data_IF_711374022696
#
_entry.id   IF_711374022696
#
_cell.length_a   1.000
_cell.length_b   1.000
_cell.length_c   1.000
_cell.angle_alpha   90.00
_cell.angle_beta   90.00
_cell.angle_gamma   90.00
#
_symmetry.space_group_name_H-M   'P 1'
#
loop_
_entity.id
_entity.type
_entity.pdbx_description
1 polymer ?
#
# COMPACT_ATOMS: atom_id res chain seq x y z
N UNK A 1 -27.05 -2.09 -7.46
CA UNK A 1 -25.91 -2.45 -7.57
C UNK A 1 -24.80 -1.89 -6.65
N UNK A 2 -24.53 -2.79 -5.96
CA UNK A 2 -23.38 -2.42 -5.18
C UNK A 2 -22.20 -1.66 -4.89
N UNK A 3 -21.97 -0.36 -5.04
CA UNK A 3 -20.89 0.76 -5.07
C UNK A 3 -19.57 -0.35 -5.03
N UNK A 4 -19.29 -0.25 -5.89
CA UNK A 4 -17.53 -1.15 -5.83
C UNK A 4 -16.84 -0.43 -4.79
N UNK A 5 -16.50 -1.03 -3.58
CA UNK A 5 -15.52 -0.77 -2.48
C UNK A 5 -13.90 -1.66 -2.93
N UNK A 6 -12.91 -0.44 -2.64
CA UNK A 6 -11.77 -1.66 -3.23
C UNK A 6 -11.28 -2.09 -1.88
N UNK A 7 -10.42 -3.52 -2.08
CA UNK A 7 -9.30 -3.64 -1.11
C UNK A 7 -8.14 -3.29 -1.51
N UNK A 8 -7.74 -2.33 -0.39
CA UNK A 8 -5.86 -2.00 -0.92
C UNK A 8 -5.44 -2.66 0.35
N UNK A 9 -4.69 -3.64 0.13
CA UNK A 9 -3.42 -3.90 1.46
C UNK A 9 -2.06 -3.13 1.49
N UNK A 10 -1.88 -2.42 2.62
CA UNK A 10 -0.52 -1.77 2.81
C UNK A 10 -0.07 -1.82 3.81
N UNK A 11 0.98 -2.18 3.48
CA UNK A 11 2.47 -2.94 3.90
C UNK A 11 3.11 -1.58 4.69
N UNK A 12 2.66 -1.63 5.84
CA UNK A 12 3.50 -0.56 7.22
C UNK A 12 4.49 -0.39 7.83
N UNK A 13 5.56 0.27 7.54
CA UNK A 13 7.30 -0.11 8.32
C UNK A 13 6.32 0.50 9.75
N UNK A 14 7.02 -0.10 10.87
CA UNK A 14 6.59 -0.42 11.90
C UNK A 14 7.13 1.18 12.68
N UNK A 15 7.96 1.48 12.28
CA UNK A 15 9.11 2.79 13.20
C UNK A 15 8.32 3.99 12.17
N UNK A 16 7.39 4.07 10.86
CA UNK A 16 7.67 5.46 10.58
C UNK A 16 5.89 5.51 10.08
N UNK A 17 5.50 4.75 9.07
CA UNK A 17 3.94 4.40 8.64
C UNK A 17 2.85 3.99 9.38
N UNK A 18 3.11 2.92 10.20
CA UNK A 18 2.37 1.99 11.23
C UNK A 18 2.14 3.39 12.18
N UNK A 19 3.15 4.10 12.53
CA UNK A 19 3.09 5.38 13.36
C UNK A 19 2.24 6.23 12.62
N UNK A 20 2.48 6.44 11.67
CA UNK A 20 1.75 7.53 11.15
C UNK A 20 0.04 7.43 11.16
N UNK A 21 -0.14 5.76 10.61
CA UNK A 21 -1.46 5.58 10.85
C UNK A 21 -2.91 5.31 12.15
N UNK A 22 -1.71 4.77 13.34
CA UNK A 22 -1.70 5.45 14.28
C UNK A 22 -2.41 6.86 14.97
N UNK A 23 -1.17 7.53 14.64
CA UNK A 23 -1.41 9.24 14.49
C UNK A 23 -2.97 9.67 13.82
N UNK A 24 -3.21 8.84 12.98
CA UNK A 24 -3.98 9.40 12.07
C UNK A 24 -5.49 8.89 12.51
N UNK A 25 -5.44 8.05 13.52
CA UNK A 25 -6.57 7.51 14.41
C UNK A 25 -6.74 8.25 15.34
N UNK A 26 -5.71 8.43 15.89
CA UNK A 26 -5.97 9.30 17.57
C UNK A 26 -5.94 11.40 16.92
N UNK A 27 -5.87 11.86 16.06
CA UNK A 27 -5.84 12.84 15.07
C UNK A 27 -7.88 12.57 14.77
N UNK A 28 -8.01 11.86 14.95
CA UNK A 28 -9.59 10.95 13.94
C UNK A 28 -9.98 11.86 12.90
N UNK A 29 -9.10 11.71 12.14
CA UNK A 29 -8.89 12.31 10.38
C UNK A 29 -9.34 11.06 9.69
N UNK A 30 -10.11 11.17 9.05
CA UNK A 30 -11.26 10.70 8.33
C UNK A 30 -10.85 9.85 6.94
N UNK A 31 -10.26 8.74 6.36
CA UNK A 31 -10.46 8.67 5.25
C UNK A 31 -11.30 6.96 4.58
N UNK A 32 -10.90 6.82 3.79
CA UNK A 32 -11.77 5.53 2.98
C UNK A 32 -11.95 4.34 3.71
N UNK A 33 -12.24 3.41 4.24
CA UNK A 33 -12.65 2.40 4.86
C UNK A 33 -12.25 1.07 3.95
N UNK A 34 -11.34 1.36 2.70
CA UNK A 34 -10.35 0.64 1.73
C UNK A 34 -9.12 -0.05 2.02
N UNK A 35 -8.72 0.34 3.28
CA UNK A 35 -6.65 0.68 3.13
C UNK A 35 -7.27 -0.76 4.45
N UNK A 36 -6.40 -1.90 4.36
CA UNK A 36 -5.91 -2.93 5.55
C UNK A 36 -4.53 -3.29 5.28
N UNK A 37 -4.32 -2.24 6.80
CA UNK A 37 -2.94 -2.60 6.67
C UNK A 37 -2.06 -3.81 7.55
N UNK A 38 -0.85 -4.14 6.89
CA UNK A 38 -0.14 -5.18 7.28
C UNK A 38 0.91 -4.68 8.32
N UNK A 39 1.21 -4.54 9.04
CA UNK A 39 2.08 -4.11 10.20
C UNK A 39 3.57 -5.21 9.88
N UNK A 40 4.82 -4.19 9.57
CA UNK A 40 6.10 -5.23 9.30
C UNK A 40 7.19 -4.62 9.86
N UNK A 41 8.16 -5.34 9.85
CA UNK A 41 9.39 -4.13 11.17
C UNK A 41 10.12 -3.51 10.41
N UNK A 42 9.90 -3.43 9.14
CA UNK A 42 10.57 -2.69 7.83
C UNK A 42 10.31 -2.67 6.41
N UNK A 43 9.86 -2.02 5.49
CA UNK A 43 9.63 -2.00 4.02
C UNK A 43 10.73 -2.76 3.28
N UNK A 44 12.09 -2.76 3.95
CA UNK A 44 13.26 -3.57 3.51
C UNK A 44 12.80 -5.40 3.99
N UNK A 45 12.04 -5.51 4.45
CA UNK A 45 11.57 -7.11 4.06
C UNK A 45 10.66 -7.22 3.45
N UNK A 46 10.05 -6.66 2.86
CA UNK A 46 9.03 -6.95 1.43
C UNK A 46 9.69 -7.10 0.52
N UNK A 47 9.46 -8.24 0.13
CA UNK A 47 9.91 -8.82 -1.47
C UNK A 47 8.47 -8.56 -2.61
N UNK A 48 9.23 -8.78 -4.23
CA UNK A 48 8.23 -9.01 -5.01
C UNK A 48 7.35 -10.14 -4.60
N UNK A 49 7.10 -10.89 -4.33
CA UNK A 49 6.66 -11.91 -4.01
C UNK A 49 5.22 -11.78 -3.32
N UNK A 50 5.59 -10.82 -1.42
CA UNK A 50 4.34 -10.78 -0.89
C UNK A 50 3.89 -9.80 -1.25
N UNK A 51 3.97 -8.48 -2.68
CA UNK A 51 3.51 -7.84 -3.53
C UNK A 51 2.39 -8.53 -4.47
N UNK A 52 2.88 -9.62 -5.08
CA UNK A 52 2.19 -10.66 -6.30
C UNK A 52 1.47 -11.01 -5.46
N UNK A 53 1.43 -11.92 -4.86
CA UNK A 53 0.52 -12.54 -3.70
C UNK A 53 -0.63 -12.13 -3.00
N UNK A 54 -0.21 -10.56 -2.74
CA UNK A 54 -1.54 -10.19 -2.64
C UNK A 54 -2.41 -8.79 -3.46
N UNK A 55 -1.86 -9.32 -4.49
CA UNK A 55 -2.90 -8.87 -5.99
C UNK A 55 -3.52 -10.70 -6.70
N UNK A 56 -2.90 -11.58 -6.50
CA UNK A 56 -3.38 -13.26 -6.53
C UNK A 56 -4.42 -13.15 -5.46
N UNK A 57 -4.54 -12.95 -3.85
CA UNK A 57 -5.44 -12.92 -3.23
C UNK A 57 -6.53 -12.17 -3.74
N UNK A 58 -6.37 -11.09 -4.48
CA UNK A 58 -7.43 -10.26 -4.78
C UNK A 58 -7.55 -9.13 -4.40
N UNK A 59 -6.24 -8.94 -4.08
CA UNK A 59 -6.21 -7.23 -3.12
C UNK A 59 -5.98 -6.49 -4.60
N UNK A 60 -7.39 -5.24 -4.92
CA UNK A 60 -7.43 -4.22 -5.98
C UNK A 60 -6.55 -3.66 -5.75
N UNK A 61 -5.78 -2.58 -4.95
CA UNK A 61 -4.37 -2.12 -4.80
C UNK A 61 -3.20 -2.73 -3.74
N UNK A 62 -1.99 -2.14 -3.83
CA UNK A 62 -1.12 -2.61 -2.74
C UNK A 62 -0.07 -1.13 -2.62
N UNK A 63 -0.28 -0.65 -1.17
CA UNK A 63 0.37 0.09 -0.89
C UNK A 63 1.92 -0.35 0.12
N UNK A 64 3.13 0.00 0.11
CA UNK A 64 4.23 0.23 0.66
C UNK A 64 4.43 1.42 1.25
N UNK A 65 4.34 1.17 2.27
CA UNK A 65 4.45 2.59 3.19
C UNK A 65 5.67 2.68 4.28
N UNK A 66 6.68 3.30 3.97
CA UNK A 66 8.23 3.20 4.64
C UNK A 66 8.62 4.88 5.26
N UNK A 67 9.58 4.60 5.89
CA UNK A 67 10.09 5.77 6.66
C UNK A 67 10.47 7.04 5.20
N UNK A 68 10.72 8.38 5.58
CA UNK A 68 11.38 9.17 4.53
C UNK A 68 12.70 8.46 4.62
N UNK A 69 13.33 8.81 2.94
CA UNK A 69 14.16 8.91 2.29
C UNK A 69 15.26 9.17 3.10
N UNK A 70 16.64 8.85 3.49
CA UNK A 70 17.47 9.05 4.79
C UNK A 70 17.04 8.97 6.36
N UNK A 71 15.89 8.42 7.15
CA UNK A 71 15.11 8.27 7.64
C UNK A 71 14.68 6.69 8.58
N UNK A 72 15.26 5.74 7.92
CA UNK A 72 15.02 4.72 7.52
C UNK A 72 15.93 3.95 9.11
N UNK A 73 15.65 3.62 9.76
CA UNK A 73 15.82 2.97 10.99
C UNK A 73 16.02 1.99 10.75
N UNK A 74 16.41 1.43 9.36
CA UNK A 74 17.21 0.44 9.30
C UNK A 74 18.14 0.85 8.08
N UNK A 75 18.60 2.13 7.84
CA UNK A 75 19.21 2.57 7.26
C UNK A 75 18.85 2.64 5.58
N UNK A 76 19.03 1.49 5.15
CA UNK A 76 18.31 1.36 3.74
C UNK A 76 17.60 0.70 3.14
N UNK A 77 16.37 -0.04 4.30
CA UNK A 77 15.50 -0.51 3.71
C UNK A 77 14.57 0.11 3.41
N UNK A 78 14.04 1.03 2.84
CA UNK A 78 13.13 1.98 2.44
C UNK A 78 14.04 2.01 0.69
N UNK A 79 15.00 1.97 0.89
CA UNK A 79 16.00 2.33 -0.66
C UNK A 79 15.85 0.61 -1.30
N UNK A 80 15.93 0.03 -0.88
CA UNK A 80 16.31 -1.66 -1.11
C UNK A 80 14.64 -2.05 -1.59
N UNK A 81 13.19 -1.63 -0.76
CA UNK A 81 11.92 -1.45 -1.05
C UNK A 81 11.65 -0.74 -2.43
N UNK A 82 12.32 0.22 -2.56
CA UNK A 82 12.20 1.02 -3.73
C UNK A 82 11.61 0.62 -5.25
N UNK A 83 13.34 0.20 -5.11
CA UNK A 83 13.74 -0.63 -5.78
C UNK A 83 13.06 -1.97 -6.65
N UNK A 84 12.33 -2.62 -5.51
CA UNK A 84 11.65 -4.07 -5.59
C UNK A 84 10.27 -3.26 -5.94
N UNK A 85 9.60 -2.41 -5.33
CA UNK A 85 8.11 -2.08 -5.57
C UNK A 85 8.35 -1.71 -7.33
N UNK A 86 9.92 -0.81 -8.02
CA UNK A 86 9.41 -0.48 -8.72
C UNK A 86 9.61 -1.79 -9.72
N UNK A 87 10.29 -2.70 -9.66
CA UNK A 87 10.29 -3.75 -10.50
C UNK A 87 8.93 -4.71 -10.38
N UNK A 88 8.29 -4.74 -9.26
CA UNK A 88 7.27 -5.61 -9.11
C UNK A 88 6.07 -4.39 -9.99
N UNK A 89 6.27 -3.42 -10.31
CA UNK A 89 5.58 -2.53 -11.03
C UNK A 89 5.29 -2.70 -12.86
N UNK A 90 6.64 -2.55 -12.80
CA UNK A 90 6.87 -3.74 -14.67
C UNK A 90 6.84 -5.21 -14.59
N UNK A 91 6.62 -5.84 -13.43
CA UNK A 91 6.38 -7.09 -13.93
C UNK A 91 4.48 -7.11 -14.08
N UNK A 92 3.42 -6.36 -13.29
CA UNK A 92 2.38 -5.99 -13.12
C UNK A 92 2.07 -5.70 -14.84
N UNK A 93 2.12 -4.79 -15.33
CA UNK A 93 2.25 -4.20 -17.04
C UNK A 93 2.73 -5.57 -17.71
N UNK A 94 3.59 -6.42 -17.68
CA UNK A 94 3.98 -7.54 -18.77
C UNK A 94 3.26 -8.34 -18.35
N UNK A 95 1.83 -8.63 -17.14
CA UNK A 95 1.19 -9.49 -17.27
C UNK A 95 -0.51 -8.70 -17.20
N UNK A 96 -0.54 -7.69 -18.19
CA UNK A 96 -1.57 -6.80 -18.46
C UNK A 96 -2.60 -6.58 -17.20
N UNK A 97 -1.84 -6.45 -15.46
CA UNK A 97 -2.43 -5.36 -14.77
C UNK A 97 -1.69 -4.11 -14.72
N UNK A 98 -2.43 -3.10 -14.69
CA UNK A 98 -2.06 -1.66 -13.84
C UNK A 98 -1.04 -1.64 -13.46
N UNK A 99 -0.05 -1.15 -13.25
CA UNK A 99 1.18 -0.80 -12.24
C UNK A 99 0.72 0.52 -11.62
N UNK A 100 -0.44 1.53 -11.83
CA UNK A 100 -1.15 2.08 -10.98
C UNK A 100 -1.69 1.51 -9.90
N UNK A 101 -1.89 0.25 -9.69
CA UNK A 101 -2.38 -0.47 -8.62
C UNK A 101 -1.47 -0.88 -7.92
N UNK A 102 0.16 -0.70 -7.97
CA UNK A 102 0.74 -0.59 -6.69
C UNK A 102 1.56 0.84 -6.35
N UNK A 103 1.89 0.82 -4.98
CA UNK A 103 2.85 2.52 -4.69
C UNK A 103 3.58 2.25 -3.72
N UNK A 104 4.43 2.75 -3.50
CA UNK A 104 5.71 3.65 -2.52
C UNK A 104 5.02 4.57 -2.16
N UNK A 105 4.75 5.00 -0.91
CA UNK A 105 4.83 6.21 -0.28
C UNK A 105 5.79 6.18 0.65
N UNK A 106 5.92 7.31 1.38
CA UNK A 106 7.14 7.60 2.61
C UNK A 106 6.59 8.74 3.53
N UNK A 107 6.54 8.73 4.88
CA UNK A 107 6.55 9.24 5.71
C UNK A 107 7.17 9.24 6.98
N UNK A 108 7.03 9.81 7.87
CA UNK A 108 7.52 9.79 9.26
C UNK A 108 6.48 9.42 9.80
N UNK A 109 6.78 9.05 11.70
CA UNK A 109 6.06 8.78 12.28
C UNK A 109 4.79 9.91 12.68
N UNK A 110 5.31 11.31 12.57
CA UNK A 110 4.56 12.42 13.01
C UNK A 110 3.58 12.85 11.89
N UNK A 111 3.44 12.15 10.67
CA UNK A 111 2.69 12.37 9.52
C UNK A 111 1.05 11.70 9.39
N UNK A 112 0.44 11.70 10.61
CA UNK A 112 -0.76 11.09 10.44
C UNK A 112 -1.60 11.54 9.19
N UNK A 113 -1.75 13.09 8.54
CA UNK A 113 -2.23 13.47 7.82
C UNK A 113 -1.71 13.17 6.67
N UNK A 114 -0.73 12.89 6.06
CA UNK A 114 0.00 12.38 4.95
C UNK A 114 -0.79 10.80 5.20
N UNK A 115 -0.78 10.21 6.11
CA UNK A 115 -1.71 8.55 5.97
C UNK A 115 -2.83 9.19 5.28
N UNK A 116 -3.61 9.60 5.71
CA UNK A 116 -5.17 10.02 5.76
C UNK A 116 -5.08 10.36 3.96
N UNK A 117 -4.03 11.34 3.52
CA UNK A 117 -3.83 11.38 2.06
C UNK A 117 -3.99 10.80 1.28
N UNK A 118 -2.89 9.65 1.62
CA UNK A 118 -2.23 8.61 0.39
C UNK A 118 -3.28 7.75 0.54
N UNK A 119 -4.19 7.09 1.76
CA UNK A 119 -5.21 6.29 1.99
C UNK A 119 -6.15 6.84 0.91
N UNK A 120 -6.69 8.04 0.68
CA UNK A 120 -7.80 8.99 -0.06
C UNK A 120 -7.08 8.50 -1.28
N UNK A 121 -6.00 8.88 -1.59
CA UNK A 121 -5.44 9.10 -3.09
C UNK A 121 -5.22 7.75 -3.61
N UNK A 122 -4.93 6.66 -3.16
CA UNK A 122 -4.76 5.35 -3.48
C UNK A 122 -6.36 4.60 -3.62
N UNK A 123 -7.09 5.13 -2.62
CA UNK A 123 -8.57 4.46 -2.74
C UNK A 123 -9.33 5.38 -4.00
N UNK A 124 -9.24 6.59 -4.24
CA UNK A 124 -9.42 7.16 -5.29
C UNK A 124 -8.97 6.48 -6.80
N UNK A 125 -7.47 6.10 -6.60
CA UNK A 125 -6.96 6.23 -7.85
C UNK A 125 -7.74 4.70 -8.03
N UNK A 126 -7.57 3.33 -7.75
CA UNK A 126 -8.13 2.22 -7.69
C UNK A 126 -9.49 2.25 -7.93
N UNK A 127 -10.89 3.57 -8.01
CA UNK A 127 -11.55 3.14 -7.66
C UNK A 127 -12.04 3.47 -9.45
N UNK A 128 -11.37 4.42 -10.29
CA UNK A 128 -10.79 4.70 -11.33
C UNK A 128 -10.39 3.58 -12.23
N UNK A 129 -9.45 2.53 -11.80
CA UNK A 129 -8.98 1.63 -12.04
C UNK A 129 -10.21 0.33 -12.24
N UNK A 130 -11.06 0.14 -11.52
CA UNK A 130 -12.14 -0.73 -10.75
C UNK A 130 -11.43 -2.02 -10.46
N UNK A 131 -12.56 -2.91 -10.26
CA UNK A 131 -11.83 -3.95 -9.44
C UNK A 131 -10.90 -4.84 -9.85
N UNK A 132 -9.73 -5.62 -9.17
CA UNK A 132 -8.43 -6.66 -9.88
C UNK A 132 -9.16 -7.64 -10.99
N UNK A 133 -9.20 -8.06 -12.00
CA UNK A 133 -9.58 -9.24 -12.72
C UNK A 133 -8.82 -10.45 -12.45
N UNK A 134 -7.69 -10.29 -11.46
CA UNK A 134 -7.36 -11.54 -10.89
C UNK A 134 -8.80 -12.02 -9.26
N UNK A 135 -9.35 -11.17 -8.79
CA UNK A 135 -10.04 -10.98 -7.66
C UNK A 135 -11.19 -12.62 -8.18
N UNK A 136 -10.87 -13.68 -7.89
CA UNK A 136 -11.79 -14.48 -7.92
C UNK A 136 -13.10 -13.75 -7.14
N UNK A 137 -14.49 -13.95 -7.86
CA UNK A 137 -15.43 -14.10 -6.74
C UNK A 137 -15.66 -15.06 -6.02
N UNK A 138 -15.82 -14.23 -4.53
CA UNK A 138 -15.81 -14.81 -3.58
C UNK A 138 -16.60 -16.10 -3.59
N UNK A 139 -15.67 -17.43 -2.97
CA UNK A 139 -16.57 -18.31 -3.23
C UNK A 139 -17.22 -17.98 -2.12
N UNK A 140 -18.41 -18.64 -2.36
CA UNK A 140 -19.54 -18.62 -1.31
C UNK A 140 -19.43 -19.68 -0.01
#
# INVERSE_FOLDING_TARGET
MTEFEPIIVTFACHYCAYGAADLAGVMRLQYPASIRVVKIPCTGRIDVHHILTAFEKGADGVIVAGCRIGDCHFESGNIKATKRVQYAKKLLEEIGLDKERLEMYYMSSAEGARFAEVAAEMTERIKKLGPNPLRKEARK
#
